data_IF_857447281482
#
_entry.id   IF_857447281482
#
_cell.length_a   1.000
_cell.length_b   1.000
_cell.length_c   1.000
_cell.angle_alpha   90.00
_cell.angle_beta   90.00
_cell.angle_gamma   90.00
#
_symmetry.space_group_name_H-M   'P 1'
#
loop_
_entity.id
_entity.type
_entity.pdbx_description
1 polymer ?
#
# COMPACT_ATOMS: atom_id res chain seq x y z
N UNK A 1 -58.19 -11.81 -11.96
CA UNK A 1 -57.39 -12.76 -11.96
C UNK A 1 -55.76 -12.09 -13.26
N UNK A 2 -55.86 -11.07 -13.95
CA UNK A 2 -54.42 -10.57 -14.40
C UNK A 2 -53.67 -9.79 -14.09
N UNK A 3 -54.16 -9.33 -13.37
CA UNK A 3 -53.22 -7.84 -12.22
C UNK A 3 -52.05 -8.21 -11.56
N UNK A 4 -52.57 -9.73 -10.74
CA UNK A 4 -51.42 -9.87 -9.74
C UNK A 4 -50.14 -10.69 -10.63
N UNK A 5 -50.73 -10.92 -12.15
CA UNK A 5 -49.40 -12.31 -12.92
C UNK A 5 -48.56 -10.89 -13.38
N UNK A 6 -49.05 -9.97 -13.72
CA UNK A 6 -48.34 -8.43 -14.06
C UNK A 6 -47.41 -7.66 -13.03
N UNK A 7 -47.64 -8.18 -11.83
CA UNK A 7 -47.09 -7.41 -10.81
C UNK A 7 -45.42 -8.21 -10.31
N UNK A 8 -46.16 -9.50 -10.25
CA UNK A 8 -45.62 -10.80 -9.77
C UNK A 8 -44.15 -10.66 -11.02
N UNK A 9 -44.31 -10.45 -12.39
CA UNK A 9 -43.48 -10.37 -13.57
C UNK A 9 -42.48 -9.41 -13.45
N UNK A 10 -42.96 -7.89 -12.84
CA UNK A 10 -42.93 -6.47 -13.00
C UNK A 10 -41.44 -7.05 -11.81
N UNK A 11 -41.75 -7.49 -10.38
CA UNK A 11 -40.95 -7.73 -9.95
C UNK A 11 -39.82 -8.21 -9.34
N UNK A 12 -40.02 -9.64 -10.09
CA UNK A 12 -39.33 -10.45 -10.75
C UNK A 12 -37.71 -9.94 -11.53
N UNK A 13 -38.63 -9.00 -12.01
CA UNK A 13 -37.28 -8.37 -13.83
C UNK A 13 -36.80 -7.80 -12.88
N UNK A 14 -37.30 -6.56 -11.88
CA UNK A 14 -36.43 -5.83 -10.83
C UNK A 14 -35.72 -6.08 -10.23
N UNK A 15 -35.67 -7.58 -9.30
CA UNK A 15 -34.93 -8.11 -8.77
C UNK A 15 -33.45 -8.58 -9.96
N UNK A 16 -33.93 -9.53 -10.59
CA UNK A 16 -33.06 -9.99 -12.02
C UNK A 16 -32.09 -8.56 -12.14
N UNK A 17 -32.88 -7.59 -12.59
CA UNK A 17 -31.72 -6.63 -13.15
C UNK A 17 -30.43 -6.19 -11.83
N UNK A 18 -31.33 -6.33 -10.79
CA UNK A 18 -30.43 -5.91 -9.75
C UNK A 18 -29.32 -6.75 -9.48
N UNK A 19 -29.51 -8.32 -9.12
CA UNK A 19 -28.93 -9.23 -9.63
C UNK A 19 -27.50 -8.98 -10.51
N UNK A 20 -28.15 -8.44 -11.76
CA UNK A 20 -27.14 -8.27 -12.96
C UNK A 20 -26.03 -7.28 -12.31
N UNK A 21 -26.50 -5.89 -11.72
CA UNK A 21 -26.00 -4.68 -11.75
C UNK A 21 -24.89 -5.67 -10.40
N UNK A 22 -25.15 -6.20 -9.29
CA UNK A 22 -24.34 -6.70 -8.51
C UNK A 22 -23.00 -7.85 -9.25
N UNK A 23 -23.66 -8.08 -10.03
CA UNK A 23 -22.47 -9.57 -10.75
C UNK A 23 -21.56 -8.83 -11.95
N UNK A 24 -22.36 -7.70 -12.68
CA UNK A 24 -21.77 -7.68 -13.73
C UNK A 24 -20.67 -6.09 -13.66
N UNK A 25 -20.87 -5.35 -12.48
CA UNK A 25 -20.47 -4.08 -11.88
C UNK A 25 -18.56 -4.49 -11.92
N UNK A 26 -17.69 -3.32 -12.08
CA UNK A 26 -16.54 -3.54 -11.68
C UNK A 26 -15.70 -2.72 -11.01
N UNK A 27 -16.32 -2.16 -10.62
CA UNK A 27 -15.97 -0.44 -9.72
C UNK A 27 -17.25 0.03 -9.18
N UNK A 28 -16.98 0.06 -8.38
CA UNK A 28 -18.16 0.90 -7.21
C UNK A 28 -18.68 2.21 -7.35
N UNK A 29 -18.49 2.81 -8.04
CA UNK A 29 -18.95 4.26 -8.79
C UNK A 29 -19.99 3.71 -9.30
N UNK A 30 -19.63 3.16 -10.80
CA UNK A 30 -20.40 2.12 -11.60
C UNK A 30 -21.51 1.64 -10.73
N UNK A 31 -21.30 0.97 -9.82
CA UNK A 31 -22.55 0.26 -9.06
C UNK A 31 -23.55 0.51 -8.81
N UNK A 32 -22.90 1.78 -8.09
CA UNK A 32 -23.75 2.90 -7.14
C UNK A 32 -24.85 3.30 -7.97
N UNK A 33 -24.09 4.16 -9.05
CA UNK A 33 -24.67 4.80 -10.16
C UNK A 33 -25.69 3.96 -10.53
N UNK A 34 -25.88 2.63 -11.30
CA UNK A 34 -26.80 1.77 -11.37
C UNK A 34 -27.56 1.43 -10.44
N UNK A 35 -27.21 1.39 -9.19
CA UNK A 35 -27.92 0.67 -7.99
C UNK A 35 -29.00 1.92 -7.93
N UNK A 36 -28.91 3.57 -7.60
CA UNK A 36 -29.71 4.73 -7.35
C UNK A 36 -30.84 4.38 -8.65
N UNK A 37 -29.87 4.85 -9.83
CA UNK A 37 -31.25 5.22 -11.22
C UNK A 37 -32.11 3.52 -10.62
N UNK A 38 -32.05 2.70 -10.54
CA UNK A 38 -32.92 1.36 -10.51
C UNK A 38 -33.55 1.61 -9.55
N UNK A 39 -33.57 1.78 -7.84
CA UNK A 39 -34.22 2.10 -7.05
C UNK A 39 -35.15 3.60 -7.31
N UNK A 40 -34.38 4.45 -7.44
CA UNK A 40 -35.82 5.16 -7.55
C UNK A 40 -36.57 5.66 -9.06
N UNK A 41 -36.31 4.71 -9.78
CA UNK A 41 -36.97 3.98 -10.79
C UNK A 41 -38.18 3.17 -9.81
N UNK A 42 -38.00 2.50 -9.45
CA UNK A 42 -38.96 1.58 -9.19
C UNK A 42 -39.96 1.67 -7.91
N UNK A 43 -39.49 2.49 -7.17
CA UNK A 43 -40.05 3.59 -6.39
C UNK A 43 -40.68 4.36 -6.69
N UNK A 44 -40.92 5.29 -7.68
CA UNK A 44 -40.99 6.01 -8.41
C UNK A 44 -40.49 7.51 -7.66
N UNK A 45 -39.65 7.58 -7.11
CA UNK A 45 -38.95 8.70 -6.27
C UNK A 45 -38.27 9.56 -7.15
N UNK A 46 -38.31 11.27 -6.70
CA UNK A 46 -38.01 12.37 -7.22
C UNK A 46 -36.69 12.43 -7.04
N UNK A 47 -36.07 11.82 -6.22
CA UNK A 47 -34.45 11.92 -5.95
C UNK A 47 -33.66 10.53 -5.08
N UNK A 48 -32.55 10.35 -5.13
CA UNK A 48 -31.96 9.74 -4.55
C UNK A 48 -30.77 9.76 -4.50
N UNK A 49 -29.56 9.42 -3.20
CA UNK A 49 -28.45 9.61 -3.16
C UNK A 49 -27.70 8.33 -2.07
N UNK A 50 -26.44 7.99 -2.91
CA UNK A 50 -26.04 6.77 -2.37
C UNK A 50 -24.46 7.52 -1.48
N UNK A 51 -24.26 7.72 -0.22
CA UNK A 51 -23.22 8.10 0.69
C UNK A 51 -22.34 6.67 1.17
N UNK A 52 -20.80 6.68 0.85
CA UNK A 52 -20.46 5.67 1.65
C UNK A 52 -19.54 6.31 2.60
N UNK A 53 -18.98 5.44 3.72
CA UNK A 53 -17.83 5.82 4.73
C UNK A 53 -16.46 6.15 4.09
N UNK A 54 -15.67 7.21 4.50
CA UNK A 54 -14.36 7.19 4.37
C UNK A 54 -14.11 6.61 6.18
N UNK A 55 -13.74 5.15 6.55
CA UNK A 55 -13.30 5.36 7.52
C UNK A 55 -11.98 6.23 7.67
N UNK A 56 -11.07 6.53 6.76
CA UNK A 56 -9.63 7.26 6.73
C UNK A 56 -9.83 8.57 7.42
N UNK A 57 -11.01 9.12 7.10
CA UNK A 57 -11.21 10.40 7.84
C UNK A 57 -12.26 10.71 8.23
N UNK A 58 -13.09 9.98 8.93
CA UNK A 58 -14.59 9.70 9.51
C UNK A 58 -15.29 10.53 8.27
N UNK A 59 -15.68 10.27 6.96
CA UNK A 59 -16.40 11.05 6.25
C UNK A 59 -17.25 10.58 5.72
N UNK A 60 -18.51 10.95 5.28
CA UNK A 60 -19.70 10.40 4.74
C UNK A 60 -19.13 11.29 3.19
N UNK A 61 -18.96 10.55 2.27
CA UNK A 61 -19.14 10.88 0.82
C UNK A 61 -19.65 10.38 0.17
N UNK A 62 -20.37 11.61 -0.82
CA UNK A 62 -21.32 11.55 -1.80
C UNK A 62 -20.90 10.32 -2.76
N UNK A 63 -21.25 9.32 -3.20
CA UNK A 63 -20.72 8.45 -4.24
C UNK A 63 -22.00 8.24 -5.54
N UNK A 64 -22.83 8.16 -5.64
CA UNK A 64 -24.20 8.25 -6.51
C UNK A 64 -25.05 9.08 -6.15
N UNK A 65 -25.87 9.95 -7.44
CA UNK A 65 -27.11 10.37 -7.21
C UNK A 65 -28.25 10.21 -8.51
N UNK A 66 -29.34 10.34 -8.06
CA UNK A 66 -30.74 10.17 -9.35
C UNK A 66 -30.23 11.12 -10.52
N UNK A 67 -30.52 12.70 -9.43
CA UNK A 67 -30.07 13.97 -10.23
C UNK A 67 -28.98 14.20 -10.60
N UNK A 68 -28.49 14.27 -11.88
CA UNK A 68 -27.27 14.76 -12.02
C UNK A 68 -26.44 15.90 -11.41
N UNK A 69 -25.83 15.54 -10.32
CA UNK A 69 -25.12 16.39 -9.49
C UNK A 69 -23.33 16.28 -9.56
N UNK A 70 -22.76 16.36 -11.08
CA UNK A 70 -21.71 15.44 -11.67
C UNK A 70 -20.41 16.18 -10.86
N UNK A 71 -20.93 17.83 -10.47
CA UNK A 71 -19.58 18.59 -9.78
C UNK A 71 -19.53 18.16 -8.06
N UNK A 72 -20.77 17.05 -7.63
CA UNK A 72 -20.57 16.77 -6.36
C UNK A 72 -20.34 15.77 -6.29
N UNK A 73 -20.51 14.64 -6.87
CA UNK A 73 -20.13 13.12 -6.87
C UNK A 73 -18.50 13.42 -6.40
N UNK A 74 -18.43 12.31 -5.67
CA UNK A 74 -16.73 12.41 -5.10
C UNK A 74 -16.22 13.51 -4.39
N UNK A 75 -16.58 14.82 -4.76
CA UNK A 75 -16.17 15.86 -4.25
C UNK A 75 -17.06 16.44 -3.06
N UNK A 76 -18.44 16.30 -2.77
CA UNK A 76 -19.08 16.43 -1.19
C UNK A 76 -18.63 15.70 -0.75
N UNK A 77 -18.41 15.76 0.95
CA UNK A 77 -18.26 15.10 1.97
C UNK A 77 -18.37 16.17 2.99
N UNK A 78 -18.67 15.29 4.50
CA UNK A 78 -19.35 16.05 5.77
C UNK A 78 -18.63 14.83 7.04
N UNK A 79 -18.92 14.73 8.01
CA UNK A 79 -18.53 14.13 9.40
C UNK A 79 -19.45 13.16 9.40
N UNK A 80 -18.88 11.74 9.54
CA UNK A 80 -19.79 10.44 9.74
C UNK A 80 -21.16 10.34 10.87
N UNK A 81 -21.01 11.93 11.84
CA UNK A 81 -21.97 12.10 12.64
C UNK A 81 -23.14 13.14 12.27
N UNK A 82 -23.25 13.71 11.19
CA UNK A 82 -23.61 14.98 10.53
C UNK A 82 -24.76 14.51 10.12
N UNK A 83 -26.08 15.29 10.08
CA UNK A 83 -26.98 15.00 8.98
C UNK A 83 -28.18 14.10 9.38
N UNK A 84 -29.25 13.97 8.59
CA UNK A 84 -29.67 12.50 8.38
C UNK A 84 -28.75 11.44 8.33
N UNK A 85 -28.29 11.45 6.99
CA UNK A 85 -27.20 10.10 6.69
C UNK A 85 -26.27 10.16 7.64
N UNK A 86 -25.55 10.83 8.13
CA UNK A 86 -24.73 10.55 9.61
C UNK A 86 -25.46 10.03 10.79
N UNK A 87 -26.97 10.25 11.02
CA UNK A 87 -27.57 9.58 12.03
C UNK A 87 -27.72 8.08 11.43
N UNK A 88 -28.34 7.82 10.22
CA UNK A 88 -28.84 6.54 10.08
C UNK A 88 -27.46 5.50 9.89
N UNK A 89 -25.97 6.39 9.46
CA UNK A 89 -24.78 5.44 9.63
C UNK A 89 -24.14 4.92 11.32
N UNK A 90 -24.47 6.00 11.95
CA UNK A 90 -24.28 5.92 13.79
C UNK A 90 -25.06 4.60 14.31
N UNK A 91 -26.34 4.48 13.66
CA UNK A 91 -27.24 4.24 14.62
C UNK A 91 -27.64 2.60 13.56
N UNK A 92 -27.15 2.31 12.27
CA UNK A 92 -27.99 1.43 11.72
C UNK A 92 -29.33 1.14 11.65
N UNK A 93 -29.72 2.09 11.85
CA UNK A 93 -31.20 2.06 11.75
C UNK A 93 -31.86 2.57 10.83
N UNK A 94 -32.89 2.43 9.96
CA UNK A 94 -33.93 3.32 8.87
C UNK A 94 -34.33 4.04 9.24
N UNK A 95 -34.34 5.46 8.54
CA UNK A 95 -34.78 6.36 8.91
C UNK A 95 -36.35 7.12 7.95
N UNK A 96 -37.30 6.95 8.34
CA UNK A 96 -38.52 7.50 7.63
C UNK A 96 -39.34 8.48 8.29
N UNK A 97 -39.66 9.74 6.84
CA UNK A 97 -40.61 10.99 6.96
C UNK A 97 -41.13 10.86 6.14
N UNK A 98 -42.53 11.38 6.35
CA UNK A 98 -43.53 10.90 4.89
C UNK A 98 -43.94 12.88 4.76
N UNK A 99 -43.16 13.61 5.25
CA UNK A 99 -43.29 15.19 5.50
C UNK A 99 -42.15 15.75 5.99
N UNK A 100 -42.04 16.92 5.15
CA UNK A 100 -41.01 17.75 5.75
C UNK A 100 -39.64 17.71 6.92
N UNK A 101 -39.45 16.56 6.02
CA UNK A 101 -37.66 15.95 6.63
C UNK A 101 -36.71 17.22 6.74
N UNK A 102 -36.74 18.17 6.03
CA UNK A 102 -36.07 19.57 6.16
C UNK A 102 -36.24 20.24 7.40
N UNK A 103 -37.32 19.80 8.51
CA UNK A 103 -37.50 20.32 9.51
C UNK A 103 -36.81 19.88 10.66
N UNK A 104 -36.52 18.52 10.69
CA UNK A 104 -35.92 17.49 11.50
C UNK A 104 -34.43 18.38 11.94
N UNK A 105 -34.02 18.32 13.31
CA UNK A 105 -32.36 19.17 13.80
C UNK A 105 -31.97 18.16 13.40
N UNK A 106 -31.60 17.16 12.94
CA UNK A 106 -30.61 16.28 12.48
C UNK A 106 -30.39 16.87 11.25
N UNK A 107 -31.34 16.83 10.52
CA UNK A 107 -31.27 17.73 8.61
C UNK A 107 -29.99 18.67 8.52
N UNK A 108 -29.25 18.39 7.71
CA UNK A 108 -27.98 19.40 7.53
C UNK A 108 -28.27 19.60 6.07
N UNK A 109 -28.18 21.17 5.94
CA UNK A 109 -28.44 21.70 4.59
C UNK A 109 -27.27 21.79 3.90
N UNK A 110 -27.42 21.41 2.88
CA UNK A 110 -26.27 21.31 2.28
C UNK A 110 -26.66 22.53 0.63
N UNK A 111 -25.87 24.02 0.78
CA UNK A 111 -26.72 24.77 -0.70
C UNK A 111 -26.54 23.94 -1.97
N UNK A 112 -25.61 23.27 -1.95
CA UNK A 112 -25.09 23.02 -3.51
C UNK A 112 -26.17 21.63 -3.80
N UNK A 113 -27.30 20.96 -2.70
CA UNK A 113 -28.11 19.53 -2.62
C UNK A 113 -29.41 20.43 -2.55
N UNK A 114 -29.97 21.20 -3.59
CA UNK A 114 -31.73 21.59 -3.11
C UNK A 114 -32.63 20.22 -2.58
N UNK A 115 -32.19 19.89 -1.06
CA UNK A 115 -32.89 18.71 -0.36
C UNK A 115 -34.06 19.09 0.36
N UNK A 116 -33.97 20.99 0.52
CA UNK A 116 -35.02 21.43 0.94
C UNK A 116 -36.31 21.12 0.24
N UNK A 117 -36.40 20.75 -1.20
CA UNK A 117 -37.60 21.16 -2.05
C UNK A 117 -37.80 19.39 -1.70
N UNK A 118 -37.82 18.54 -0.77
CA UNK A 118 -38.33 17.29 -0.68
C UNK A 118 -38.87 17.42 0.41
N UNK A 119 -39.95 16.64 0.33
CA UNK A 119 -41.25 16.79 1.67
C UNK A 119 -41.26 14.97 2.29
N UNK A 120 -41.14 13.99 1.77
CA UNK A 120 -40.81 12.76 2.29
C UNK A 120 -38.96 12.23 1.92
N UNK A 121 -38.91 11.56 2.86
CA UNK A 121 -37.66 10.87 2.66
C UNK A 121 -37.50 9.60 3.37
N UNK A 122 -36.70 8.57 2.72
CA UNK A 122 -36.91 7.33 3.60
C UNK A 122 -34.84 6.78 3.10
N UNK A 123 -34.74 6.55 4.15
CA UNK A 123 -33.04 6.46 4.25
C UNK A 123 -32.55 4.89 4.97
N UNK A 124 -31.75 4.28 4.33
CA UNK A 124 -31.80 2.66 4.94
C UNK A 124 -30.08 2.86 4.88
N UNK A 125 -29.81 2.54 5.47
CA UNK A 125 -28.31 1.86 6.03
C UNK A 125 -27.87 0.89 4.81
N UNK A 126 -26.84 0.89 4.40
CA UNK A 126 -25.83 -0.10 3.63
C UNK A 126 -24.56 -0.68 4.37
N UNK A 127 -25.21 -2.68 4.51
CA UNK A 127 -24.54 -3.02 5.47
C UNK A 127 -24.07 -4.40 4.97
N UNK A 128 -22.98 -4.78 5.01
CA UNK A 128 -22.31 -6.00 4.79
C UNK A 128 -22.41 -6.73 6.30
N UNK A 129 -23.62 -7.61 6.68
CA UNK A 129 -23.72 -8.36 8.33
C UNK A 129 -24.14 -7.23 9.63
N UNK A 130 -22.72 -6.70 9.81
CA UNK A 130 -23.06 -6.45 11.08
C UNK A 130 -21.78 -4.59 10.63
N UNK A 131 -21.29 -5.03 9.61
CA UNK A 131 -20.35 -3.61 9.45
C UNK A 131 -21.48 -2.74 8.35
N UNK A 132 -21.75 -1.47 8.51
CA UNK A 132 -22.48 -0.69 7.91
C UNK A 132 -21.09 0.69 7.39
N UNK A 133 -21.43 0.18 5.49
CA UNK A 133 -20.34 0.98 4.59
C UNK A 133 -20.81 2.14 4.08
N UNK A 134 -22.47 2.21 4.54
CA UNK A 134 -22.59 3.66 3.65
C UNK A 134 -24.16 3.88 3.92
N UNK A 135 -25.12 4.66 3.30
CA UNK A 135 -26.55 4.63 3.77
C UNK A 135 -26.74 4.86 2.19
N UNK A 136 -27.98 4.56 1.98
CA UNK A 136 -28.87 5.11 0.09
C UNK A 136 -30.00 5.62 1.12
N UNK A 137 -30.84 6.35 0.51
CA UNK A 137 -31.91 7.20 0.39
C UNK A 137 -32.71 7.59 -0.84
N UNK A 138 -34.11 7.93 -0.69
CA UNK A 138 -34.63 8.15 -1.60
C UNK A 138 -35.46 9.31 -1.51
N UNK A 139 -36.14 10.00 -2.13
CA UNK A 139 -36.57 11.24 -1.36
C UNK A 139 -38.21 11.57 -2.72
N UNK A 140 -39.34 12.28 -2.10
CA UNK A 140 -39.88 12.49 -2.75
C UNK A 140 -40.42 14.09 -2.19
N UNK A 141 -40.76 14.88 -3.46
CA UNK A 141 -41.47 16.41 -3.35
C UNK A 141 -42.46 16.29 -3.08
N UNK A 142 -43.14 15.65 -2.77
CA UNK A 142 -44.55 15.50 -2.02
C UNK A 142 -44.62 14.43 -0.68
N UNK A 143 -45.27 14.74 -0.01
CA UNK A 143 -45.82 13.93 1.24
C UNK A 143 -46.10 12.57 0.58
N UNK A 144 -45.79 11.64 1.67
CA UNK A 144 -45.79 10.30 0.68
C UNK A 144 -45.63 9.08 2.28
N UNK A 145 -46.74 8.59 2.43
CA UNK A 145 -46.91 7.46 3.78
C UNK A 145 -45.90 6.04 2.75
N UNK A 146 -45.14 5.98 3.44
CA UNK A 146 -43.82 4.64 2.91
C UNK A 146 -44.97 3.41 3.52
N UNK A 147 -44.90 2.54 2.71
CA UNK A 147 -45.61 1.48 3.44
C UNK A 147 -44.58 0.21 3.32
N UNK A 148 -44.51 -0.87 4.59
CA UNK A 148 -43.95 -1.32 5.34
C UNK A 148 -43.20 -2.44 3.87
N UNK A 149 -44.14 -2.23 3.04
CA UNK A 149 -43.34 -2.89 2.21
C UNK A 149 -42.10 -2.76 1.15
N UNK A 150 -42.27 -1.10 0.97
CA UNK A 150 -41.61 -0.08 0.53
C UNK A 150 -40.34 -0.29 1.29
N UNK A 151 -40.59 -0.39 2.55
CA UNK A 151 -39.34 -0.23 3.64
C UNK A 151 -38.63 -1.29 3.52
N UNK A 152 -39.08 -2.40 3.48
CA UNK A 152 -38.48 -3.72 3.91
C UNK A 152 -37.73 -4.12 2.63
N UNK A 153 -38.41 -3.72 1.41
CA UNK A 153 -37.85 -3.71 0.41
C UNK A 153 -36.47 -2.89 0.16
N UNK A 154 -36.42 -1.80 -0.06
CA UNK A 154 -35.28 -1.17 0.24
C UNK A 154 -34.40 -1.62 1.27
N UNK A 155 -34.40 -2.03 2.40
CA UNK A 155 -33.45 -2.29 3.37
C UNK A 155 -32.66 -4.39 2.78
N UNK A 156 -33.32 -4.77 2.19
CA UNK A 156 -33.32 -6.43 1.37
C UNK A 156 -32.38 -5.60 0.12
N UNK A 157 -32.39 -4.54 -0.77
CA UNK A 157 -31.73 -3.93 -1.68
C UNK A 157 -30.55 -3.15 -0.79
N UNK A 158 -30.58 -2.48 0.23
CA UNK A 158 -29.45 -1.94 0.37
C UNK A 158 -28.05 -3.12 1.65
N UNK A 159 -28.98 -4.41 1.86
CA UNK A 159 -28.47 -5.74 2.27
C UNK A 159 -27.40 -6.26 1.31
N UNK A 160 -28.36 -6.53 -0.09
CA UNK A 160 -27.47 -7.44 -0.94
C UNK A 160 -26.65 -6.21 -1.56
N UNK A 161 -26.46 -4.78 -2.09
CA UNK A 161 -25.67 -3.72 -2.34
C UNK A 161 -24.53 -3.46 -1.17
N UNK A 162 -25.00 -3.74 0.50
CA UNK A 162 -23.28 -3.89 1.16
C UNK A 162 -22.64 -4.89 0.60
N UNK A 163 -23.26 -6.25 0.58
CA UNK A 163 -22.01 -7.27 -0.13
C UNK A 163 -21.58 -7.39 -0.98
N UNK A 164 -21.87 -6.62 -2.00
CA UNK A 164 -21.07 -6.19 -3.87
C UNK A 164 -20.42 -5.20 -3.30
N UNK A 165 -20.64 -4.14 -2.67
CA UNK A 165 -20.02 -3.00 -2.14
C UNK A 165 -18.61 -3.86 -1.71
N UNK A 166 -18.66 -4.22 -0.27
CA UNK A 166 -17.87 -4.91 0.33
C UNK A 166 -16.29 -5.88 -0.59
N UNK A 167 -17.33 -6.59 -1.17
CA UNK A 167 -16.43 -7.45 -2.57
C UNK A 167 -15.96 -6.20 -3.24
N UNK A 168 -16.34 -5.56 -4.15
CA UNK A 168 -15.84 -4.19 -4.49
C UNK A 168 -14.55 -3.42 -4.43
N UNK A 169 -14.70 -3.02 -2.78
CA UNK A 169 -13.70 -2.87 -2.32
C UNK A 169 -12.60 -3.77 -1.61
N UNK A 170 -12.65 -4.90 -1.32
CA UNK A 170 -11.71 -6.27 -1.73
C UNK A 170 -10.91 -6.28 -2.67
N UNK A 171 -11.77 -6.23 -3.84
CA UNK A 171 -11.60 -6.54 -5.07
C UNK A 171 -10.13 -4.74 -5.52
N UNK A 172 -10.80 -3.95 -5.33
CA UNK A 172 -10.14 -2.57 -5.55
C UNK A 172 -8.15 -2.64 -4.89
N UNK A 173 -8.83 -2.82 -3.49
CA UNK A 173 -7.57 -2.80 -2.46
C UNK A 173 -6.65 -4.23 -2.71
N UNK A 174 -6.81 -5.04 -3.07
CA UNK A 174 -6.43 -6.44 -4.00
C UNK A 174 -5.35 -6.23 -5.65
N UNK A 175 -6.35 -5.26 -5.94
CA UNK A 175 -5.62 -4.86 -7.34
C UNK A 175 -4.70 -3.72 -6.99
N UNK A 176 -4.75 -2.58 -6.46
CA UNK A 176 -3.81 -1.55 -5.32
C UNK A 176 -2.88 -2.22 -5.22
N UNK A 177 -2.31 -3.54 -4.16
CA UNK A 177 -1.79 -4.39 -3.96
C UNK A 177 -0.89 -4.96 -4.49
N UNK A 178 -1.41 -5.91 -5.93
CA UNK A 178 -0.92 -6.36 -7.07
C UNK A 178 -0.10 -5.67 -8.10
N UNK A 179 -0.49 -3.92 -8.17
CA UNK A 179 -0.03 -3.08 -8.74
C UNK A 179 1.36 -2.88 -8.21
N UNK A 180 1.10 -2.51 -6.96
CA UNK A 180 2.33 -1.90 -5.85
C UNK A 180 3.57 -2.95 -6.14
N UNK A 181 2.90 -4.25 -6.23
CA UNK A 181 3.79 -5.25 -5.94
C UNK A 181 4.75 -5.83 -7.58
N UNK A 182 4.05 -5.09 -8.87
CA UNK A 182 4.19 -5.03 -9.66
C UNK A 182 5.60 -4.41 -9.85
N UNK A 183 4.76 -2.67 -9.88
CA UNK A 183 5.63 -1.96 -10.25
C UNK A 183 7.32 -2.19 -9.04
N UNK A 184 6.93 -2.38 -7.90
CA UNK A 184 8.26 -3.12 -7.21
C UNK A 184 9.07 -4.14 -7.95
N UNK A 185 8.62 -5.30 -8.24
CA UNK A 185 9.21 -5.83 -9.57
C UNK A 185 10.13 -5.32 -10.59
N UNK A 186 9.27 -3.91 -10.98
CA UNK A 186 9.82 -3.41 -12.27
C UNK A 186 10.76 -2.30 -12.12
N UNK A 187 10.60 -2.08 -10.69
CA UNK A 187 11.71 -1.05 -10.13
C UNK A 187 13.32 -2.07 -9.73
N UNK A 188 12.88 -3.07 -9.09
CA UNK A 188 14.01 -4.05 -9.27
C UNK A 188 14.84 -4.77 -10.46
N UNK A 189 14.14 -4.45 -11.36
CA UNK A 189 14.70 -5.09 -12.74
C UNK A 189 15.53 -4.04 -13.80
N UNK A 190 15.50 -2.51 -13.15
CA UNK A 190 15.59 -1.51 -14.03
C UNK A 190 16.79 -0.39 -13.75
N UNK A 191 16.55 -0.38 -12.16
CA UNK A 191 17.57 1.04 -11.42
C UNK A 191 18.94 0.43 -11.52
N UNK A 192 20.04 1.04 -11.99
CA UNK A 192 21.59 0.85 -12.42
C UNK A 192 21.98 2.02 -11.37
N UNK A 193 22.63 2.28 -10.13
CA UNK A 193 24.09 2.34 -9.77
C UNK A 193 23.75 2.58 -8.20
N UNK A 194 24.96 2.67 -7.60
CA UNK A 194 25.45 2.53 -5.98
C UNK A 194 25.09 3.61 -4.95
N UNK A 195 24.41 4.32 -5.40
CA UNK A 195 23.08 5.38 -4.65
C UNK A 195 21.55 4.57 -4.26
N UNK A 196 21.20 3.35 -4.98
CA UNK A 196 20.16 2.83 -4.83
C UNK A 196 20.08 2.39 -3.56
N UNK A 197 21.11 1.23 -3.01
CA UNK A 197 20.65 -0.19 -2.31
C UNK A 197 19.88 0.32 -1.09
N UNK A 198 20.15 1.70 -0.41
CA UNK A 198 19.61 2.31 0.74
C UNK A 198 18.20 2.62 0.72
N UNK A 199 17.20 3.14 -0.86
CA UNK A 199 16.46 3.41 -1.23
C UNK A 199 15.59 2.49 -1.89
N UNK A 200 16.36 1.52 -1.74
CA UNK A 200 15.24 0.06 -2.64
C UNK A 200 14.77 -0.73 -1.34
N UNK A 201 15.64 -0.72 -0.27
CA UNK A 201 15.56 -0.92 1.06
C UNK A 201 14.44 -0.69 1.88
N UNK A 202 14.66 0.99 1.27
CA UNK A 202 13.67 1.37 2.35
C UNK A 202 12.07 1.55 1.40
N UNK A 203 12.21 1.74 0.09
CA UNK A 203 10.88 1.36 -0.35
C UNK A 203 10.84 0.21 -0.17
N UNK A 204 11.24 -1.17 -0.11
CA UNK A 204 10.55 -2.22 0.52
C UNK A 204 9.94 -2.42 1.43
N UNK A 205 10.63 -1.86 2.82
CA UNK A 205 10.35 -1.77 4.05
C UNK A 205 8.60 -1.06 4.24
N UNK A 206 8.78 0.37 3.40
CA UNK A 206 7.26 0.83 3.53
C UNK A 206 6.43 0.87 2.73
N UNK A 207 6.50 -0.22 1.60
CA UNK A 207 5.47 -0.55 0.56
C UNK A 207 4.76 -1.88 1.76
N UNK A 208 5.92 -2.82 2.39
CA UNK A 208 5.87 -4.42 3.00
C UNK A 208 4.59 -3.18 4.24
N UNK A 209 5.46 -2.65 4.79
CA UNK A 209 4.68 -1.97 5.81
C UNK A 209 3.18 -1.69 6.12
N UNK A 210 2.66 -1.13 4.68
CA UNK A 210 1.10 -0.56 4.43
C UNK A 210 0.81 -1.71 4.04
N UNK A 211 1.64 -2.61 3.07
CA UNK A 211 0.68 -3.70 2.44
C UNK A 211 -0.25 -4.66 3.38
N UNK A 212 1.00 -4.86 4.53
CA UNK A 212 0.79 -5.84 5.79
C UNK A 212 0.02 -5.47 7.11
N UNK A 213 -0.07 -3.88 6.95
CA UNK A 213 -1.14 -3.13 8.25
C UNK A 213 0.33 -3.05 9.19
N UNK A 214 1.34 -3.39 9.09
CA UNK A 214 2.53 -3.35 10.28
C UNK A 214 2.64 -2.04 10.51
N UNK A 215 2.76 -2.17 12.06
CA UNK A 215 2.89 -0.72 13.36
C UNK A 215 4.67 -0.40 12.70
N UNK A 216 5.30 -1.53 12.50
CA UNK A 216 6.90 -1.32 12.43
C UNK A 216 7.26 -2.38 11.49
N UNK A 217 7.91 -2.25 9.53
CA UNK A 217 8.48 -2.76 9.07
C UNK A 217 10.29 -2.58 9.56
N UNK A 218 11.08 -3.49 8.94
CA UNK A 218 12.52 -3.25 8.57
C UNK A 218 13.04 -4.56 8.43
N UNK A 219 14.23 -3.90 7.44
CA UNK A 219 15.05 -5.37 7.24
C UNK A 219 16.33 -5.05 7.78
N UNK A 220 16.98 -6.50 8.23
CA UNK A 220 18.58 -6.58 8.90
C UNK A 220 18.82 -7.58 8.09
N UNK A 221 20.46 -6.90 7.62
CA UNK A 221 21.34 -7.67 6.14
C UNK A 221 21.78 -8.30 7.66
N UNK A 222 22.52 -9.40 7.07
CA UNK A 222 23.72 -10.32 8.29
C UNK A 222 25.21 -9.80 7.66
N UNK A 223 25.98 -9.31 8.99
CA UNK A 223 27.34 -9.19 8.88
C UNK A 223 27.60 -10.71 8.92
N UNK A 224 28.17 -11.50 7.90
CA UNK A 224 29.06 -12.33 7.93
C UNK A 224 30.25 -12.94 8.93
N UNK A 225 30.97 -11.89 8.71
CA UNK A 225 32.02 -11.76 9.22
C UNK A 225 31.74 -11.55 11.25
N UNK A 226 31.15 -10.95 11.98
CA UNK A 226 30.50 -10.69 12.96
C UNK A 226 29.26 -11.75 13.28
N UNK A 227 28.96 -12.65 12.58
CA UNK A 227 27.26 -13.01 13.12
C UNK A 227 26.51 -12.25 13.42
N UNK A 228 26.17 -11.25 13.19
CA UNK A 228 25.19 -10.32 13.29
C UNK A 228 24.14 -9.74 12.24
N UNK A 229 22.99 -9.53 12.96
CA UNK A 229 21.81 -9.15 12.22
C UNK A 229 22.16 -7.37 12.95
N UNK A 230 22.16 -6.61 11.28
CA UNK A 230 22.53 -4.51 11.16
C UNK A 230 21.30 -4.68 10.47
N UNK A 231 20.29 -3.67 11.29
CA UNK A 231 19.21 -3.11 10.67
C UNK A 231 19.32 -2.00 9.95
N UNK A 232 19.20 -2.19 8.34
CA UNK A 232 19.93 -1.55 7.54
C UNK A 232 18.50 -0.69 6.53
N UNK A 233 17.26 -0.94 6.96
CA UNK A 233 15.85 -0.10 6.38
C UNK A 233 15.33 -0.32 7.41
N UNK A 234 14.40 0.90 8.08
CA UNK A 234 12.86 0.70 8.65
C UNK A 234 11.88 1.67 8.14
N UNK A 235 10.77 1.13 7.77
CA UNK A 235 9.73 2.88 8.21
C UNK A 235 9.63 3.13 9.29
N UNK A 236 9.93 2.85 10.12
CA UNK A 236 10.11 3.95 11.69
C UNK A 236 11.27 4.84 11.81
N UNK A 237 10.72 5.93 11.66
CA UNK A 237 11.44 6.88 12.15
C UNK A 237 11.86 7.11 13.67
N UNK A 238 11.62 6.14 14.35
CA UNK A 238 11.74 6.18 16.25
C UNK A 238 13.67 5.75 16.51
N UNK A 239 13.98 6.98 16.34
CA UNK A 239 15.52 6.67 16.88
C UNK A 239 15.71 5.72 17.90
N UNK A 240 15.02 5.34 18.84
CA UNK A 240 14.73 4.16 20.04
C UNK A 240 14.97 2.73 18.97
N UNK A 241 14.20 2.87 17.75
CA UNK A 241 14.27 1.47 17.17
C UNK A 241 15.11 1.45 16.31
N UNK A 242 16.10 2.51 15.57
CA UNK A 242 16.77 2.49 14.50
C UNK A 242 18.41 2.27 15.66
N UNK A 243 18.62 2.84 16.92
CA UNK A 243 19.79 2.73 17.31
C UNK A 243 19.36 1.23 18.27
N UNK A 244 19.24 0.63 18.09
CA UNK A 244 19.03 -0.86 18.98
C UNK A 244 20.41 -1.64 18.52
N UNK A 245 20.99 -1.95 19.44
CA UNK A 245 22.13 -3.00 18.99
C UNK A 245 22.08 -4.13 18.04
N UNK A 246 23.03 -4.83 17.55
CA UNK A 246 23.18 -5.47 16.65
C UNK A 246 22.58 -6.79 17.06
N UNK A 247 21.46 -7.55 16.48
CA UNK A 247 21.22 -9.18 17.22
C UNK A 247 22.04 -9.62 16.65
N UNK A 248 22.82 -11.05 17.78
CA UNK A 248 23.30 -12.47 17.15
C UNK A 248 22.37 -13.00 16.37
N UNK A 249 23.03 -14.50 15.39
CA UNK A 249 22.36 -15.11 14.75
C UNK A 249 22.10 -16.37 15.93
N UNK A 250 21.00 -17.05 16.17
CA UNK A 250 20.54 -17.84 16.74
C UNK A 250 20.07 -17.41 18.39
N UNK A 251 20.80 -16.28 19.16
CA UNK A 251 20.15 -15.66 19.85
C UNK A 251 19.09 -14.78 20.03
N UNK A 252 18.48 -14.39 19.22
CA UNK A 252 17.11 -13.76 18.96
C UNK A 252 15.88 -14.46 18.33
N UNK A 253 14.63 -13.87 17.86
CA UNK A 253 13.67 -14.30 16.99
C UNK A 253 13.91 -14.07 15.58
N UNK A 254 14.80 -12.90 15.02
CA UNK A 254 15.36 -12.61 14.02
C UNK A 254 16.00 -13.68 13.75
N UNK A 255 17.32 -13.91 14.96
CA UNK A 255 18.48 -14.27 14.03
C UNK A 255 18.15 -15.84 14.08
N UNK A 256 16.97 -16.23 14.79
CA UNK A 256 16.95 -18.01 15.20
C UNK A 256 16.16 -18.30 13.53
N UNK A 257 15.27 -17.66 12.84
CA UNK A 257 14.52 -17.08 11.72
C UNK A 257 16.05 -17.44 10.85
N UNK A 258 16.97 -17.01 10.80
CA UNK A 258 17.79 -16.62 10.11
C UNK A 258 18.98 -18.60 10.26
N UNK A 259 19.02 -18.68 11.43
CA UNK A 259 19.98 -19.70 11.99
C UNK A 259 18.60 -21.24 11.00
N UNK A 260 17.64 -21.17 11.15
CA UNK A 260 16.68 -22.14 10.44
C UNK A 260 16.23 -22.31 9.32
N UNK A 261 16.67 -21.17 8.41
CA UNK A 261 16.22 -20.96 7.50
C UNK A 261 14.53 -20.86 7.53
N UNK A 262 13.73 -20.28 8.49
CA UNK A 262 12.39 -20.60 8.32
C UNK A 262 11.77 -19.25 8.98
N UNK A 263 10.60 -19.15 8.58
CA UNK A 263 9.77 -17.56 9.27
C UNK A 263 9.50 -18.12 10.53
N UNK A 264 9.54 -17.25 11.67
CA UNK A 264 8.66 -17.39 13.07
C UNK A 264 7.90 -16.68 13.46
N UNK A 265 7.27 -16.48 13.84
CA UNK A 265 5.76 -15.77 14.33
C UNK A 265 5.81 -16.21 15.79
N UNK A 266 5.75 -14.70 16.61
CA UNK A 266 5.65 -14.37 17.66
C UNK A 266 4.56 -13.64 18.51
N UNK A 267 3.74 -14.87 18.87
CA UNK A 267 2.06 -13.87 19.95
C UNK A 267 2.35 -12.61 20.13
N UNK A 268 3.08 -12.85 21.39
CA UNK A 268 3.62 -11.74 22.29
C UNK A 268 4.84 -11.37 22.34
N UNK A 269 5.99 -10.30 21.51
CA UNK A 269 7.31 -10.51 21.98
C UNK A 269 7.30 -10.09 23.76
N UNK A 270 6.76 -9.84 23.96
CA UNK A 270 6.88 -9.04 25.41
C UNK A 270 7.29 -10.19 26.04
N UNK A 271 6.46 -11.31 25.95
CA UNK A 271 6.40 -12.52 26.59
C UNK A 271 7.90 -13.67 26.54
N UNK A 272 8.12 -13.47 24.74
CA UNK A 272 8.82 -14.52 24.46
C UNK A 272 10.34 -14.37 24.86
N UNK A 273 10.99 -15.42 25.19
CA UNK A 273 12.30 -15.52 25.92
C UNK A 273 13.74 -15.18 25.14
N UNK A 274 12.89 -15.31 23.83
CA UNK A 274 14.17 -15.24 22.47
C UNK A 274 14.41 -13.87 22.29
N UNK A 275 13.03 -12.84 22.41
CA UNK A 275 13.12 -11.53 22.14
C UNK A 275 13.61 -10.44 22.94
N UNK A 276 14.82 -10.06 21.84
CA UNK A 276 15.98 -9.07 22.92
C UNK A 276 15.17 -7.84 22.43
N UNK A 277 15.21 -7.04 23.36
CA UNK A 277 15.14 -5.81 23.87
C UNK A 277 13.48 -5.35 24.22
N UNK A 278 13.04 -6.40 25.23
CA UNK A 278 11.54 -6.01 25.67
C UNK A 278 10.94 -4.55 25.93
N UNK A 279 11.95 -3.59 26.11
CA UNK A 279 11.54 -2.55 26.82
C UNK A 279 11.75 -1.58 25.56
N UNK A 280 12.26 -1.58 24.64
CA UNK A 280 12.28 -1.25 22.85
C UNK A 280 10.75 -1.49 22.76
N UNK A 281 10.37 -2.75 22.90
CA UNK A 281 8.54 -3.24 22.21
C UNK A 281 7.64 -2.23 22.96
N UNK A 282 8.10 -2.27 24.55
CA UNK A 282 7.36 -1.68 25.06
C UNK A 282 6.66 -0.30 24.94
N UNK A 283 7.79 0.68 24.99
CA UNK A 283 7.96 1.73 24.25
C UNK A 283 7.58 2.31 23.00
N UNK A 284 8.03 1.21 22.21
CA UNK A 284 7.36 1.74 20.82
C UNK A 284 5.93 0.97 20.39
N UNK A 285 5.21 0.01 21.83
CA UNK A 285 4.09 -0.40 21.44
C UNK A 285 4.06 -1.50 20.49
N UNK A 286 5.03 -2.42 20.34
CA UNK A 286 5.35 -3.86 19.73
C UNK A 286 4.63 -4.41 20.44
N UNK A 287 3.85 -5.57 19.75
CA UNK A 287 3.62 -6.72 20.56
C UNK A 287 3.70 -8.11 19.55
N UNK A 288 3.26 -8.30 17.98
CA UNK A 288 3.52 -9.51 18.05
C UNK A 288 5.06 -8.94 16.53
N UNK A 289 5.45 -10.40 16.33
CA UNK A 289 6.26 -10.50 15.25
C UNK A 289 6.11 -11.35 14.27
N UNK A 290 6.39 -11.26 13.07
CA UNK A 290 7.05 -12.32 12.43
C UNK A 290 8.01 -11.69 11.85
N UNK A 291 8.90 -12.42 11.63
CA UNK A 291 10.25 -12.59 11.05
C UNK A 291 10.54 -13.13 10.30
N UNK A 292 11.30 -13.06 8.65
CA UNK A 292 10.90 -14.10 7.61
C UNK A 292 12.07 -13.92 7.09
N UNK A 293 13.63 -15.25 6.97
CA UNK A 293 14.39 -14.91 6.32
C UNK A 293 14.53 -14.79 4.52
N UNK A 294 15.63 -13.77 4.15
CA UNK A 294 15.84 -13.22 3.05
C UNK A 294 16.64 -14.49 2.25
N UNK A 295 16.61 -14.84 1.62
CA UNK A 295 17.09 -16.18 0.85
C UNK A 295 17.17 -15.94 -0.41
N UNK A 296 18.75 -15.92 -0.90
CA UNK A 296 19.08 -15.91 -2.19
C UNK A 296 20.06 -17.61 -2.38
N UNK A 297 19.44 -18.39 -3.71
CA UNK A 297 20.27 -19.43 -4.08
C UNK A 297 20.76 -20.30 -2.52
N UNK A 298 19.65 -20.41 -1.58
CA UNK A 298 20.06 -21.38 -0.60
C UNK A 298 20.80 -20.93 0.79
N UNK A 299 21.40 -19.74 0.53
CA UNK A 299 21.95 -18.84 1.84
C UNK A 299 20.82 -17.59 1.79
N UNK A 300 20.95 -17.13 3.36
CA UNK A 300 20.29 -16.47 4.09
C UNK A 300 21.07 -14.53 4.14
N UNK A 301 20.70 -13.88 3.71
CA UNK A 301 21.26 -12.71 3.80
C UNK A 301 20.62 -11.66 4.17
N UNK A 302 19.97 -11.83 5.02
CA UNK A 302 18.97 -11.07 6.15
C UNK A 302 17.60 -11.70 6.49
N UNK A 303 16.97 -10.90 7.34
CA UNK A 303 15.52 -10.96 7.50
C UNK A 303 14.82 -9.85 7.46
N UNK A 304 13.61 -9.91 7.20
CA UNK A 304 12.48 -8.74 7.39
C UNK A 304 11.70 -9.41 8.61
N UNK A 305 11.59 -7.94 9.15
CA UNK A 305 10.39 -8.05 10.82
C UNK A 305 9.31 -7.32 10.62
N UNK A 306 8.43 -8.20 10.71
CA UNK A 306 6.65 -7.01 10.41
C UNK A 306 6.59 -7.09 11.64
N UNK A 307 5.70 -6.16 12.87
CA UNK A 307 5.53 -6.22 13.86
C UNK A 307 4.26 -5.08 13.82
N UNK A 308 3.31 -5.92 14.76
CA UNK A 308 2.11 -5.49 15.21
C UNK A 308 2.08 -4.49 16.31
N UNK A 309 0.79 -3.51 16.46
CA UNK A 309 0.68 -2.85 17.79
C UNK A 309 -0.63 -3.83 18.47
N UNK A 310 -0.73 -4.86 18.22
CA UNK A 310 -2.03 -5.58 18.77
C UNK A 310 -1.54 -6.96 18.86
N UNK A 311 -1.78 -7.75 19.74
CA UNK A 311 -1.95 -9.48 19.33
C UNK A 311 -2.51 -9.88 18.34
N UNK A 312 -1.29 -10.61 17.20
CA UNK A 312 -2.36 -10.97 15.80
C UNK A 312 -1.42 -12.53 15.93
N UNK A 313 -2.15 -13.20 15.37
CA UNK A 313 -2.25 -14.51 14.99
C UNK A 313 -1.50 -14.69 13.29
N UNK A 314 -0.26 -14.74 13.03
CA UNK A 314 -0.02 -14.47 11.05
C UNK A 314 -0.68 -15.66 10.69
N UNK A 315 -1.46 -15.16 9.42
CA UNK A 315 -1.74 -16.70 9.04
C UNK A 315 -1.02 -16.99 8.19
N UNK A 316 -0.91 -18.27 7.15
CA UNK A 316 -0.42 -19.10 6.49
C UNK A 316 -0.34 -17.87 5.30
N UNK A 317 -1.45 -17.43 5.07
CA UNK A 317 -1.30 -16.34 3.66
C UNK A 317 -0.51 -14.68 3.57
N UNK A 318 -0.22 -14.52 4.91
CA UNK A 318 0.28 -13.15 5.59
C UNK A 318 1.96 -13.94 5.30
N UNK A 319 2.12 -14.91 6.14
CA UNK A 319 3.99 -15.41 6.12
C UNK A 319 3.83 -15.84 4.74
N UNK A 320 2.86 -16.35 3.82
CA UNK A 320 3.93 -16.71 2.21
C UNK A 320 3.62 -15.19 1.60
N UNK A 321 2.94 -14.03 1.87
CA UNK A 321 3.27 -13.08 1.46
C UNK A 321 4.36 -12.53 1.59
N UNK A 322 4.67 -12.37 3.51
CA UNK A 322 6.10 -11.77 3.48
C UNK A 322 7.32 -12.36 3.01
N UNK A 323 7.28 -13.69 2.91
CA UNK A 323 8.17 -14.67 2.54
C UNK A 323 8.43 -13.99 0.88
N UNK A 324 7.04 -13.85 0.16
CA UNK A 324 7.51 -13.45 -1.24
C UNK A 324 8.16 -12.18 -1.10
N UNK A 325 7.50 -11.45 -0.37
CA UNK A 325 8.70 -10.33 -0.38
C UNK A 325 10.35 -10.54 -0.07
N UNK A 326 10.73 -11.19 0.89
CA UNK A 326 11.42 -11.59 1.09
C UNK A 326 12.69 -11.97 0.47
N UNK A 327 11.73 -13.04 -0.63
CA UNK A 327 12.43 -13.78 -1.77
C UNK A 327 13.02 -12.73 -3.03
N UNK A 328 11.93 -11.49 -3.20
CA UNK A 328 12.17 -10.13 -3.52
C UNK A 328 13.09 -9.11 -3.52
N UNK A 329 13.32 -9.26 -1.96
CA UNK A 329 13.89 -8.53 -1.62
C UNK A 329 15.40 -8.90 -2.06
N UNK A 330 15.41 -9.94 -1.39
CA UNK A 330 16.87 -10.95 -1.83
C UNK A 330 17.47 -10.98 -3.30
N UNK A 331 17.02 -11.05 -4.34
CA UNK A 331 17.00 -11.19 -5.51
C UNK A 331 17.48 -9.86 -5.69
N UNK A 332 16.74 -8.68 -5.33
CA UNK A 332 17.02 -7.24 -5.74
C UNK A 332 18.64 -6.75 -5.08
N UNK A 333 18.73 -6.99 -3.51
CA UNK A 333 19.95 -7.09 -3.24
C UNK A 333 21.16 -7.75 -3.70
N UNK A 334 21.60 -8.94 -4.12
CA UNK A 334 21.90 -9.79 -4.98
C UNK A 334 22.56 -8.64 -6.06
N UNK A 335 21.83 -8.55 -7.22
CA UNK A 335 21.62 -7.87 -8.05
C UNK A 335 22.33 -6.54 -8.14
N UNK A 336 21.94 -5.63 -6.82
CA UNK A 336 22.76 -4.50 -6.75
C UNK A 336 23.94 -4.97 -6.29
N UNK A 337 24.38 -6.07 -5.04
CA UNK A 337 25.73 -6.18 -5.35
C UNK A 337 26.64 -6.73 -5.78
N UNK A 338 26.37 -7.55 -7.18
CA UNK A 338 26.71 -8.13 -8.23
C UNK A 338 27.27 -7.07 -9.21
N UNK A 339 26.48 -5.89 -9.47
CA UNK A 339 26.02 -4.85 -10.50
C UNK A 339 27.83 -3.81 -9.45
N UNK A 340 27.83 -3.64 -8.49
CA UNK A 340 28.59 -3.10 -7.90
C UNK A 340 29.90 -3.83 -7.86
N UNK A 341 30.19 -4.82 -7.79
CA UNK A 341 31.38 -5.74 -8.21
C UNK A 341 31.67 -5.16 -9.34
N UNK A 342 30.86 -5.61 -10.16
CA UNK A 342 31.11 -5.04 -11.65
C UNK A 342 31.87 -3.90 -12.24
N UNK A 343 31.14 -2.92 -11.72
CA UNK A 343 31.25 -1.29 -11.89
C UNK A 343 32.93 -1.48 -11.44
N UNK A 344 32.94 -1.80 -9.92
CA UNK A 344 34.45 -2.09 -9.47
C UNK A 344 35.47 -2.38 -10.31
N UNK A 345 35.17 -3.60 -10.72
CA UNK A 345 36.01 -4.06 -11.96
C UNK A 345 35.92 -3.45 -13.26
N UNK A 346 35.26 -3.01 -13.43
CA UNK A 346 35.51 -2.36 -14.76
C UNK A 346 36.07 -0.98 -14.60
N UNK A 347 36.17 -0.09 -13.70
CA UNK A 347 36.97 0.91 -13.44
C UNK A 347 38.01 0.50 -13.32
N UNK A 348 38.24 -0.27 -12.04
CA UNK A 348 39.63 -0.72 -12.24
C UNK A 348 40.38 -0.92 -13.48
N UNK A 349 39.67 -1.76 -14.50
CA UNK A 349 40.33 -2.23 -16.06
C UNK A 349 40.62 -1.36 -16.45
N UNK A 350 39.82 -0.12 -16.39
CA UNK A 350 39.65 1.21 -17.33
C UNK A 350 41.08 1.86 -16.88
N UNK A 351 41.06 2.04 -15.61
CA UNK A 351 42.32 2.95 -15.17
C UNK A 351 43.48 2.14 -15.21
N UNK A 352 43.54 0.73 -15.03
CA UNK A 352 44.92 0.02 -15.69
C UNK A 352 45.07 0.35 -16.97
N UNK A 353 43.90 0.15 -18.22
CA UNK A 353 44.74 0.48 -19.57
C UNK A 353 45.30 1.99 -20.23
N UNK A 354 44.47 2.85 -19.20
CA UNK A 354 45.14 4.43 -19.23
C UNK A 354 46.72 4.56 -18.69
N UNK A 355 46.62 4.02 -17.27
CA UNK A 355 48.08 3.35 -17.55
C UNK A 355 49.06 3.15 -17.77
N UNK A 356 48.84 1.90 -18.76
CA UNK A 356 49.55 1.44 -19.12
C UNK A 356 49.63 1.51 -21.04
N UNK A 357 48.77 2.34 -21.03
CA UNK A 357 48.52 3.60 -22.46
C UNK A 357 49.29 4.83 -22.55
N UNK A 358 49.31 5.38 -21.38
CA UNK A 358 50.35 6.30 -20.69
C UNK A 358 51.92 6.25 -20.70
N UNK A 359 52.40 4.99 -19.86
CA UNK A 359 53.61 4.14 -20.20
C UNK A 359 54.12 4.31 -21.40
N UNK A 360 53.36 3.28 -22.32
CA UNK A 360 53.99 3.16 -23.42
C UNK A 360 53.98 4.23 -23.92
N UNK A 361 53.55 5.96 -23.89
CA UNK A 361 53.56 6.92 -24.64
C UNK A 361 55.18 7.21 -24.07
N UNK A 362 54.98 7.50 -22.92
CA UNK A 362 56.38 7.96 -22.38
C UNK A 362 58.22 7.10 -22.32
N UNK A 363 57.58 5.88 -22.27
CA UNK A 363 58.72 4.63 -23.08
C UNK A 363 58.91 5.58 -24.44
N UNK A 364 58.34 5.52 -24.67
CA UNK A 364 58.78 6.22 -26.73
C UNK A 364 59.02 7.75 -26.64
N UNK A 365 58.12 8.38 -26.37
CA UNK A 365 58.66 10.01 -25.87
C UNK A 365 60.29 10.30 -24.95
N UNK A 366 60.36 9.42 -24.05
CA UNK A 366 62.16 9.68 -23.09
C UNK A 366 62.54 8.20 -23.63
N UNK A 367 62.74 7.90 -24.62
CA UNK A 367 63.47 6.22 -24.58
C UNK A 367 63.70 5.80 -23.16
N UNK A 368 62.67 5.61 -21.97
CA UNK A 368 62.98 5.09 -21.20
C UNK A 368 62.55 3.48 -20.81
N UNK A 369 63.02 2.86 -19.41
CA UNK A 369 62.56 1.83 -19.63
C UNK A 369 60.89 1.47 -18.85
N UNK A 370 59.96 0.15 -19.12
CA UNK A 370 59.02 0.29 -18.85
C UNK A 370 58.95 0.81 -16.79
N UNK A 371 59.56 0.18 -16.18
CA UNK A 371 59.71 0.77 -14.71
C UNK A 371 60.38 2.23 -14.66
N UNK A 372 61.21 2.92 -15.27
CA UNK A 372 61.19 4.27 -15.51
C UNK A 372 60.16 5.08 -15.73
N UNK A 373 59.37 4.31 -16.31
CA UNK A 373 57.87 5.09 -17.25
C UNK A 373 56.91 4.94 -15.39
N UNK A 374 56.99 4.04 -15.38
CA UNK A 374 55.76 3.91 -14.10
C UNK A 374 56.05 4.66 -13.12
N UNK A 375 57.69 4.67 -12.46
CA UNK A 375 58.01 5.46 -12.04
C UNK A 375 57.87 7.16 -11.86
N UNK A 376 57.72 7.36 -13.11
CA UNK A 376 58.00 8.87 -13.54
C UNK A 376 56.05 8.76 -13.16
N UNK A 377 54.93 8.23 -13.24
CA UNK A 377 53.55 8.32 -13.10
C UNK A 377 53.29 8.25 -11.94
N UNK A 378 53.94 7.37 -10.77
CA UNK A 378 54.45 7.24 -9.37
C UNK A 378 54.29 8.83 -8.70
N UNK A 379 55.81 9.08 -8.92
CA UNK A 379 56.05 10.22 -9.06
C UNK A 379 55.20 11.56 -9.20
N UNK A 380 54.35 11.41 -10.27
CA UNK A 380 53.69 12.89 -10.79
C UNK A 380 51.87 12.59 -9.59
N UNK A 381 51.91 10.97 -9.77
CA UNK A 381 50.38 10.55 -8.93
C UNK A 381 50.69 11.49 -7.46
N UNK A 382 51.90 11.82 -6.97
CA UNK A 382 52.21 11.77 -5.54
C UNK A 382 52.39 13.35 -5.49
N UNK A 383 53.26 13.84 -6.15
CA UNK A 383 53.65 15.19 -6.23
C UNK A 383 52.62 15.74 -6.08
N UNK A 384 51.54 15.62 -7.35
CA UNK A 384 50.23 16.47 -7.81
C UNK A 384 49.09 16.00 -6.56
N UNK A 385 48.82 15.35 -5.69
CA UNK A 385 48.19 14.33 -5.30
C UNK A 385 46.70 14.11 -6.02
N UNK A 386 47.35 13.08 -7.14
CA UNK A 386 46.00 12.96 -8.21
C UNK A 386 46.25 11.73 -8.21
N UNK A 387 45.15 11.05 -8.75
CA UNK A 387 45.30 9.12 -8.86
C UNK A 387 45.91 8.96 -10.46
N UNK A 388 46.59 7.86 -10.12
CA UNK A 388 47.56 7.48 -10.95
C UNK A 388 46.97 7.51 -12.41
N UNK A 389 45.01 7.28 -12.98
CA UNK A 389 44.30 7.20 -14.22
C UNK A 389 44.32 8.46 -14.48
N UNK A 390 44.24 9.93 -13.38
CA UNK A 390 43.87 11.28 -14.42
C UNK A 390 45.47 11.61 -14.28
N UNK A 391 46.84 10.99 -13.88
CA UNK A 391 47.75 11.88 -14.11
C UNK A 391 47.80 10.89 -15.78
N UNK A 392 47.43 9.53 -16.09
CA UNK A 392 47.14 8.63 -16.80
C UNK A 392 46.96 9.32 -17.98
N UNK A 393 45.22 9.96 -18.34
CA UNK A 393 44.96 10.68 -18.62
C UNK A 393 45.23 11.72 -19.54
N UNK A 394 46.02 13.18 -18.50
CA UNK A 394 46.63 13.73 -18.64
C UNK A 394 47.93 13.97 -19.62
N UNK A 395 48.57 12.44 -19.62
CA UNK A 395 49.87 12.47 -20.41
C UNK A 395 49.34 11.84 -21.81
N UNK A 396 47.58 11.24 -22.01
CA UNK A 396 47.49 10.84 -23.36
C UNK A 396 47.29 11.81 -23.91
N UNK A 397 46.21 12.95 -23.39
CA UNK A 397 45.81 14.14 -24.00
C UNK A 397 46.87 14.82 -24.29
N UNK A 398 47.98 15.29 -23.49
CA UNK A 398 49.23 16.19 -23.63
C UNK A 398 49.89 15.32 -24.95
N UNK A 399 49.62 14.17 -25.22
CA UNK A 399 50.12 13.18 -26.26
C UNK A 399 49.32 13.15 -28.26
N UNK A 400 48.15 13.60 -27.74
CA UNK A 400 47.11 13.58 -28.58
C UNK A 400 46.98 15.13 -29.16
N UNK A 401 47.56 16.02 -28.93
CA UNK A 401 47.48 17.39 -29.15
C UNK A 401 48.53 17.87 -29.53
N UNK A 402 49.72 16.91 -29.80
CA UNK A 402 51.35 17.70 -30.51
C UNK A 402 50.97 16.73 -31.60
#
# INVERSE_FOLDING_TARGET
>A
MDKNKTSERTDMKFWKNLLNIVIESKDIKEFCSQLIDNVVSEFKSDGGFVYLIDRKHDLLKLVASYNPYPNLIEKLSFPINEGLTGWIVRTGETLVFKNACYRDDRFKLIDKLAEETYEAYLGVPIKDDSIIIGALSIKKRRPHQWKEKEIKTLEEICTLAGKALAKLQEIENSKKKIQMFDSLSQISTTIISDRYLQEILNLIVSITAEATGSKICSIMLLDENKNELVIKASQSLSPSYLNKPNLKVGESVSGKAVLEKKSIAVFDVTKDVLYRYPEIAKKEGLVSLLAVPMMIKGKVIGVINSYTDYPHQFTEEEINMLMSVAAQAAIALENTKLMEEKLAIQEALESRKLVEKAKGILMKQKNISEDEAYNILRKQSMDRRKSLKEVAEAIILANELK
#
